data_IF_890925818034
#
_entry.id   IF_890925818034
#
_cell.length_a   1.000
_cell.length_b   1.000
_cell.length_c   1.000
_cell.angle_alpha   90.00
_cell.angle_beta   90.00
_cell.angle_gamma   90.00
#
_symmetry.space_group_name_H-M   'P 1'
#
loop_
_entity.id
_entity.type
_entity.pdbx_description
1 polymer ?
#
# COMPACT_ATOMS: atom_id res chain seq x y z
N UNK A 1 2.55 5.67 -0.28
CA UNK A 1 2.07 6.27 -1.71
C UNK A 1 3.43 6.32 -2.69
N UNK A 2 4.42 6.90 -1.99
CA UNK A 2 6.05 7.04 -3.14
C UNK A 2 6.01 6.34 -3.89
N UNK A 3 5.72 5.18 -3.76
CA UNK A 3 6.82 3.41 -4.47
C UNK A 3 5.01 3.38 -5.70
N UNK A 4 3.67 4.39 -5.62
CA UNK A 4 2.71 3.72 -6.32
C UNK A 4 3.15 5.05 -7.38
N UNK A 5 3.78 5.85 -7.45
CA UNK A 5 4.42 7.21 -8.61
C UNK A 5 5.62 6.58 -9.25
N UNK A 6 6.48 5.60 -8.36
CA UNK A 6 7.91 5.06 -8.68
C UNK A 6 7.74 3.91 -9.46
N UNK A 7 6.59 3.37 -8.95
CA UNK A 7 6.35 2.04 -9.88
C UNK A 7 4.75 1.75 -10.13
N UNK A 8 4.40 2.74 -11.10
CA UNK A 8 3.00 2.74 -11.92
C UNK A 8 3.31 1.77 -12.79
N UNK A 9 2.32 0.90 -13.12
CA UNK A 9 2.12 -0.19 -14.16
C UNK A 9 2.20 0.70 -15.58
N UNK A 10 2.51 0.13 -16.53
CA UNK A 10 1.95 0.20 -17.87
C UNK A 10 1.04 1.01 -18.36
N UNK A 11 0.27 -0.05 -18.34
CA UNK A 11 -1.32 0.64 -18.30
C UNK A 11 -2.41 1.41 -17.40
N UNK A 12 -3.64 1.94 -18.02
CA UNK A 12 -4.21 2.82 -17.04
C UNK A 12 -4.62 1.68 -16.31
N UNK A 13 -5.43 0.37 -17.03
CA UNK A 13 -6.01 -0.28 -16.43
C UNK A 13 -5.41 -1.30 -15.26
N UNK A 14 -4.53 -1.46 -15.37
CA UNK A 14 -3.25 -2.01 -14.49
C UNK A 14 -3.54 -1.57 -13.06
N UNK A 15 -2.65 -0.19 -13.31
CA UNK A 15 -2.90 1.20 -12.75
C UNK A 15 -3.89 1.35 -11.45
N UNK A 16 -5.39 1.24 -12.11
CA UNK A 16 -6.87 1.37 -11.77
C UNK A 16 -6.57 0.31 -10.99
N UNK A 17 -6.12 -1.05 -11.26
CA UNK A 17 -6.51 -2.04 -10.47
C UNK A 17 -5.57 -2.35 -9.14
N UNK A 18 -4.27 -1.91 -10.07
CA UNK A 18 -3.65 -1.69 -8.26
C UNK A 18 -4.17 -0.73 -6.96
N UNK A 19 -4.23 0.47 -7.59
CA UNK A 19 -5.02 1.75 -6.94
C UNK A 19 -6.24 0.90 -5.90
N UNK A 20 -6.85 0.21 -6.75
CA UNK A 20 -7.97 -0.32 -6.44
C UNK A 20 -8.01 -1.47 -5.17
N UNK A 21 -6.96 -2.26 -4.97
CA UNK A 21 -6.27 -2.99 -4.30
C UNK A 21 -5.86 -2.28 -3.15
N UNK A 22 -5.03 -1.63 -3.32
CA UNK A 22 -3.93 -0.88 -2.22
C UNK A 22 -5.23 0.02 -0.93
N UNK A 23 -6.40 0.41 -2.08
CA UNK A 23 -7.06 1.40 -1.50
C UNK A 23 -8.22 0.50 -0.71
N UNK A 24 -8.90 -1.12 -1.00
CA UNK A 24 -9.47 -1.40 -0.63
C UNK A 24 -8.78 -2.23 0.71
N UNK A 25 -7.49 -2.33 0.89
CA UNK A 25 -6.83 -3.05 1.99
C UNK A 25 -6.53 -1.56 3.59
N UNK A 26 -6.63 -0.74 2.68
CA UNK A 26 -6.41 0.37 3.80
C UNK A 26 -7.67 0.28 4.45
N UNK A 27 -8.84 0.60 3.44
CA UNK A 27 -10.42 0.82 4.37
C UNK A 27 -10.15 0.07 5.78
N UNK A 28 -11.07 1.57 6.56
CA UNK A 28 -11.18 0.65 7.87
C UNK A 28 -10.47 0.37 9.16
N UNK A 29 -8.67 0.28 8.47
CA UNK A 29 -7.58 0.50 8.63
C UNK A 29 -7.44 1.76 10.27
N UNK A 30 -6.52 1.18 10.84
CA UNK A 30 -6.52 2.47 12.05
C UNK A 30 -6.61 3.68 11.59
N UNK A 31 -5.29 3.86 10.76
CA UNK A 31 -4.94 5.10 10.26
C UNK A 31 -6.03 5.73 9.46
N UNK A 32 -6.76 5.49 8.86
CA UNK A 32 -7.96 5.64 8.17
C UNK A 32 -9.06 5.81 8.94
N UNK A 33 -9.41 5.60 10.46
CA UNK A 33 -10.35 5.73 11.07
C UNK A 33 -9.61 6.86 11.66
N UNK A 34 -8.67 6.50 11.93
CA UNK A 34 -7.62 7.84 12.88
C UNK A 34 -8.07 9.41 11.86
N UNK A 35 -7.77 9.54 10.47
CA UNK A 35 -7.77 10.46 9.79
C UNK A 35 -9.51 11.03 9.83
N UNK A 36 -10.23 9.87 9.92
CA UNK A 36 -11.76 10.38 9.34
C UNK A 36 -11.82 11.02 11.04
N UNK A 37 -11.24 10.74 11.95
CA UNK A 37 -11.78 11.15 13.14
C UNK A 37 -11.16 12.92 13.43
N UNK A 38 -10.11 12.43 12.94
CA UNK A 38 -8.87 14.07 13.16
C UNK A 38 -9.82 15.15 12.30
N UNK A 39 -9.72 14.39 11.21
CA UNK A 39 -10.78 15.58 9.96
C UNK A 39 -11.78 16.06 10.77
N UNK A 40 -13.24 15.19 11.23
CA UNK A 40 -14.12 15.83 11.92
C UNK A 40 -13.90 16.84 13.03
N UNK A 41 -12.71 16.43 13.86
CA UNK A 41 -12.17 17.55 14.90
C UNK A 41 -11.77 18.64 14.40
N UNK A 42 -11.10 18.31 13.36
CA UNK A 42 -10.38 19.57 12.83
C UNK A 42 -8.86 19.72 13.28
N UNK A 43 -8.73 18.51 13.80
CA UNK A 43 -6.98 18.30 14.71
C UNK A 43 -6.01 17.25 13.96
N UNK A 44 -4.83 17.24 14.60
CA UNK A 44 -4.03 16.73 13.21
C UNK A 44 -4.43 15.00 13.70
N UNK A 45 -4.49 14.49 13.03
CA UNK A 45 -4.33 12.87 12.77
C UNK A 45 -2.84 12.96 13.56
N UNK A 46 -3.13 10.89 14.59
CA UNK A 46 -2.40 10.58 14.82
C UNK A 46 -1.80 8.93 14.24
N UNK A 47 -1.42 9.01 13.16
CA UNK A 47 -0.60 7.81 12.73
C UNK A 47 -0.23 7.20 13.23
N UNK A 48 -0.51 5.69 13.63
CA UNK A 48 0.19 4.69 15.00
C UNK A 48 0.93 3.67 13.74
N UNK A 49 0.63 3.45 12.41
CA UNK A 49 0.97 2.16 11.86
C UNK A 49 2.68 2.94 10.81
N UNK A 50 3.58 2.25 10.99
CA UNK A 50 4.58 2.25 9.61
C UNK A 50 4.21 1.53 8.81
N UNK A 51 4.56 2.42 7.68
CA UNK A 51 4.44 1.55 6.38
C UNK A 51 5.23 0.10 6.82
N UNK A 52 5.37 -1.05 6.57
CA UNK A 52 5.71 -1.88 7.28
C UNK A 52 5.17 -3.27 5.53
N UNK A 53 6.03 -3.86 5.07
CA UNK A 53 5.76 -4.91 3.89
C UNK A 53 4.61 -5.95 4.57
N UNK A 54 4.43 -6.28 5.55
CA UNK A 54 3.44 -6.96 6.25
C UNK A 54 1.79 -6.22 6.33
N UNK A 55 2.10 -4.69 6.56
CA UNK A 55 0.62 -4.42 6.08
C UNK A 55 -0.17 -3.70 5.25
N UNK A 56 0.96 -4.24 3.77
CA UNK A 56 0.76 -3.43 2.49
C UNK A 56 0.05 -5.12 1.82
N UNK A 57 -0.67 -5.44 0.97
CA UNK A 57 -1.30 -6.64 0.50
C UNK A 57 -0.31 -6.76 -0.36
N UNK A 58 0.85 -7.22 -1.04
CA UNK A 58 1.56 -7.47 -2.18
C UNK A 58 2.32 -6.15 -2.78
N UNK A 59 2.74 -5.90 -1.51
CA UNK A 59 3.90 -4.54 -1.56
C UNK A 59 5.47 -5.40 -1.11
N UNK A 60 6.43 -5.73 -2.05
CA UNK A 60 6.31 -4.74 -3.28
C UNK A 60 5.58 -5.30 -4.64
N UNK A 61 4.99 -5.10 -5.25
CA UNK A 61 4.05 -5.06 -6.16
C UNK A 61 4.74 -5.27 -7.59
N UNK A 62 5.68 -4.38 -7.76
CA UNK A 62 6.58 -4.53 -8.88
C UNK A 62 7.79 -5.08 -8.83
N UNK A 63 7.97 -6.15 -7.85
CA UNK A 63 8.84 -7.35 -7.99
C UNK A 63 7.77 -8.49 -8.58
N UNK A 64 8.67 -8.76 -9.95
CA UNK A 64 8.25 -9.79 -10.12
C UNK A 64 8.41 -11.35 -9.65
N UNK A 65 8.13 -12.38 -9.71
CA UNK A 65 8.31 -13.85 -9.27
C UNK A 65 9.87 -13.87 -9.85
N UNK A 66 9.59 -13.72 -11.40
CA UNK A 66 11.29 -14.18 -11.70
C UNK A 66 12.50 -13.10 -11.23
N UNK A 67 12.28 -12.17 -10.43
CA UNK A 67 13.37 -11.35 -9.78
C UNK A 67 13.68 -12.28 -7.97
N UNK A 68 12.80 -12.85 -7.47
CA UNK A 68 13.45 -14.13 -6.69
C UNK A 68 13.97 -14.81 -7.24
N UNK A 69 15.33 -14.71 -6.83
CA UNK A 69 15.93 -15.84 -7.46
C UNK A 69 15.98 -17.25 -6.57
N UNK A 70 16.14 -18.37 -7.27
CA UNK A 70 15.75 -18.95 -6.40
C UNK A 70 16.15 -19.42 -5.20
N UNK A 71 15.95 -19.14 -3.87
CA UNK A 71 16.66 -19.43 -2.23
C UNK A 71 17.16 -21.03 -2.80
N UNK A 72 18.44 -20.52 -2.90
CA UNK A 72 19.29 -22.62 -3.12
C UNK A 72 18.72 -23.20 -1.68
N UNK A 73 18.43 -23.82 -1.51
CA UNK A 73 18.26 -25.09 -0.60
C UNK A 73 19.60 -25.48 0.18
N UNK A 74 20.08 -25.43 0.97
CA UNK A 74 21.09 -25.60 1.92
C UNK A 74 20.65 -26.84 2.45
#
# INVERSE_FOLDING_TARGET
MRDMLLHTPATLEETHRLDSKLFISVLGSKDNLADIQAFMKKQKPKFGESFDGETVPSWPWWTSKADEAPKAKM
#
